data_IF_835470751773
#
_entry.id   IF_835470751773
#
_cell.length_a   1.000
_cell.length_b   1.000
_cell.length_c   1.000
_cell.angle_alpha   90.00
_cell.angle_beta   90.00
_cell.angle_gamma   90.00
#
_symmetry.space_group_name_H-M   'P 1'
#
loop_
_entity.id
_entity.type
_entity.pdbx_description
1 polymer ?
#
# COMPACT_ATOMS: atom_id res chain seq x y z
N UNK A 1 -23.98 15.22 -18.03
CA UNK A 1 -22.52 14.27 -17.31
C UNK A 1 -21.83 14.09 -18.35
N UNK A 2 -21.94 13.38 -19.35
CA UNK A 2 -21.67 12.54 -20.84
C UNK A 2 -20.61 13.71 -21.49
N UNK A 3 -21.15 15.15 -21.27
CA UNK A 3 -20.15 16.07 -21.73
C UNK A 3 -19.09 16.39 -20.76
N UNK A 4 -19.37 15.88 -19.55
CA UNK A 4 -18.36 16.65 -18.59
C UNK A 4 -16.91 15.76 -18.70
N UNK A 5 -17.27 14.49 -18.76
CA UNK A 5 -16.72 13.15 -18.95
C UNK A 5 -15.47 13.39 -20.67
N UNK A 6 -16.05 13.75 -21.71
CA UNK A 6 -15.64 14.36 -22.38
C UNK A 6 -14.51 15.23 -22.59
N UNK A 7 -15.20 16.19 -21.15
CA UNK A 7 -14.37 17.52 -21.19
C UNK A 7 -12.77 17.30 -20.28
N UNK A 8 -13.18 16.21 -19.81
CA UNK A 8 -12.22 15.44 -18.93
C UNK A 8 -11.17 15.05 -20.02
N UNK A 9 -11.77 13.99 -20.85
CA UNK A 9 -10.56 12.62 -21.92
C UNK A 9 -9.94 14.04 -22.83
N UNK A 10 -10.92 15.13 -22.75
CA UNK A 10 -9.36 16.31 -22.74
C UNK A 10 -8.64 16.37 -24.00
N UNK A 11 -8.78 15.45 -24.94
CA UNK A 11 -7.53 14.88 -26.36
C UNK A 11 -6.66 13.94 -25.48
N UNK A 12 -6.06 13.53 -24.86
CA UNK A 12 -5.56 12.60 -24.12
C UNK A 12 -6.28 10.91 -24.07
N UNK A 13 -6.58 10.37 -25.75
CA UNK A 13 -7.05 9.51 -25.38
C UNK A 13 -6.03 8.06 -24.74
N UNK A 14 -4.78 7.61 -24.83
CA UNK A 14 -4.09 7.24 -24.04
C UNK A 14 -3.71 6.95 -22.49
N UNK A 15 -4.13 8.05 -22.00
CA UNK A 15 -4.28 8.63 -20.76
C UNK A 15 -5.51 8.29 -19.86
N UNK A 16 -7.21 8.51 -20.75
CA UNK A 16 -8.52 8.26 -20.69
C UNK A 16 -8.21 6.86 -20.83
N UNK A 17 -7.48 5.65 -21.65
CA UNK A 17 -7.89 4.89 -21.65
C UNK A 17 -7.09 3.90 -20.66
N UNK A 18 -5.77 4.54 -20.30
CA UNK A 18 -4.96 3.97 -19.00
C UNK A 18 -5.88 4.16 -17.88
N UNK A 19 -6.64 4.84 -17.22
CA UNK A 19 -7.73 5.25 -16.50
C UNK A 19 -8.91 4.20 -16.21
N UNK A 20 -9.15 3.71 -17.60
CA UNK A 20 -10.57 3.16 -17.60
C UNK A 20 -10.11 1.51 -17.17
N UNK A 21 -8.75 1.08 -17.97
CA UNK A 21 -7.73 -0.22 -17.65
C UNK A 21 -7.54 -0.51 -16.25
N UNK A 22 -7.23 1.02 -15.77
CA UNK A 22 -6.77 0.86 -14.08
C UNK A 22 -7.82 0.19 -13.73
N UNK A 23 -9.03 1.37 -13.98
CA UNK A 23 -10.44 1.10 -13.35
C UNK A 23 -10.89 0.18 -13.08
N UNK A 24 -11.30 -0.94 -14.40
CA UNK A 24 -11.45 -2.27 -14.92
C UNK A 24 -10.88 -2.96 -13.72
N UNK A 25 -9.53 -3.05 -13.92
CA UNK A 25 -8.37 -4.10 -13.27
C UNK A 25 -9.01 -3.84 -11.85
N UNK A 26 -9.29 -3.33 -11.09
CA UNK A 26 -9.48 -2.72 -9.81
C UNK A 26 -11.03 -3.27 -9.75
N UNK A 27 -11.82 -3.00 -9.92
CA UNK A 27 -12.94 -3.65 -10.28
C UNK A 27 -13.32 -5.07 -10.57
N UNK A 28 -12.11 -5.11 -11.12
CA UNK A 28 -12.48 -7.41 -11.43
C UNK A 28 -11.84 -8.00 -10.04
N UNK A 29 -10.69 -7.30 -9.45
CA UNK A 29 -10.28 -7.89 -8.61
C UNK A 29 -11.30 -7.55 -7.07
N UNK A 30 -11.86 -9.01 -6.87
CA UNK A 30 -12.38 -8.84 -5.48
C UNK A 30 -11.38 -8.64 -4.21
N UNK A 31 -12.66 -7.46 -3.46
CA UNK A 31 -11.78 -6.67 -2.65
C UNK A 31 -10.86 -7.56 -1.27
N UNK A 32 -11.49 -8.42 -0.81
CA UNK A 32 -10.12 -9.11 -0.46
C UNK A 32 -8.81 -10.27 -0.96
N UNK A 33 -9.27 -9.95 -2.07
CA UNK A 33 -7.80 -10.78 -2.80
C UNK A 33 -7.20 -9.36 -3.10
N UNK A 34 -7.37 -8.13 -3.29
CA UNK A 34 -6.58 -6.97 -3.34
C UNK A 34 -6.00 -6.54 -2.45
N UNK A 35 -6.47 -7.04 -1.10
CA UNK A 35 -5.84 -6.53 0.46
C UNK A 35 -4.88 -7.89 0.74
N UNK A 36 -4.68 -9.06 0.20
CA UNK A 36 -4.18 -9.67 0.10
C UNK A 36 -2.84 -9.59 -0.63
N UNK A 37 -3.11 -9.41 -2.04
CA UNK A 37 -1.73 -8.79 -2.83
C UNK A 37 -0.94 -7.39 -2.34
N UNK A 38 -1.70 -6.98 -2.04
CA UNK A 38 -1.11 -5.67 -1.28
C UNK A 38 -0.33 -6.05 0.13
N UNK A 39 -0.85 -6.98 0.57
CA UNK A 39 -0.44 -6.75 2.44
C UNK A 39 0.82 -8.10 1.54
N UNK A 40 1.03 -9.10 1.08
CA UNK A 40 1.93 -9.71 0.40
C UNK A 40 3.11 -9.13 -0.52
N UNK A 41 2.73 -8.07 -1.41
CA UNK A 41 3.64 -7.12 -1.85
C UNK A 41 4.45 -6.28 -1.03
N UNK A 42 3.71 -5.63 -0.09
CA UNK A 42 4.02 -4.86 0.91
C UNK A 42 5.48 -5.52 1.78
N UNK A 43 5.55 -6.89 2.33
CA UNK A 43 6.08 -7.63 3.50
C UNK A 43 7.28 -8.06 1.94
N UNK A 44 7.41 -8.46 0.34
CA UNK A 44 7.99 -8.58 -0.22
C UNK A 44 8.83 -7.17 -0.34
N UNK A 45 8.65 -6.19 -0.53
CA UNK A 45 9.38 -4.78 -0.38
C UNK A 45 9.59 -4.26 0.79
N UNK A 46 9.48 -4.74 1.80
CA UNK A 46 9.76 -4.17 2.86
C UNK A 46 11.27 -5.17 3.34
N UNK A 47 11.03 -6.50 2.76
CA UNK A 47 12.37 -7.88 2.75
C UNK A 47 13.37 -7.11 1.76
N UNK A 48 12.72 -5.82 0.56
CA UNK A 48 14.26 -5.32 0.14
C UNK A 48 14.63 -4.27 0.58
N UNK A 49 13.75 -3.36 1.60
CA UNK A 49 14.56 -2.09 2.37
C UNK A 49 15.70 -2.83 2.90
N UNK A 50 16.74 -1.61 3.18
CA UNK A 50 18.03 -1.91 3.92
C UNK A 50 17.70 -1.45 5.29
N UNK A 51 17.91 -2.30 6.40
CA UNK A 51 17.05 -1.95 7.61
C UNK A 51 18.55 -1.49 8.40
N UNK A 52 18.36 0.31 8.69
CA UNK A 52 19.08 1.01 9.33
C UNK A 52 18.47 1.31 10.74
N UNK A 53 19.67 0.92 11.83
CA UNK A 53 19.28 1.00 13.03
C UNK A 53 19.02 2.33 13.40
N UNK A 54 18.87 2.64 14.47
CA UNK A 54 18.97 4.18 15.25
C UNK A 54 20.24 4.32 15.68
N UNK A 55 20.62 5.97 15.11
CA UNK A 55 22.05 6.39 15.53
C UNK A 55 22.24 5.92 17.43
N UNK A 56 23.28 5.03 17.62
CA UNK A 56 23.73 4.29 18.87
C UNK A 56 23.16 3.57 19.49
N UNK A 57 22.11 2.33 18.38
CA UNK A 57 21.71 1.28 18.75
C UNK A 57 22.92 0.42 17.91
N UNK A 58 23.13 -1.17 18.30
CA UNK A 58 23.67 -2.44 17.67
C UNK A 58 22.30 -3.13 16.63
N UNK A 59 22.22 -3.31 15.71
CA UNK A 59 21.23 -4.09 14.62
C UNK A 59 20.62 -4.75 15.37
N UNK A 60 21.10 -6.01 16.43
CA UNK A 60 20.20 -6.89 16.46
C UNK A 60 19.37 -6.12 17.66
N UNK A 61 20.14 -5.40 18.86
CA UNK A 61 19.13 -4.38 19.41
C UNK A 61 18.10 -3.74 19.33
N UNK A 62 17.94 -3.25 18.23
CA UNK A 62 17.45 -2.45 17.34
C UNK A 62 16.02 -3.34 16.69
N UNK A 63 16.64 -4.25 16.14
CA UNK A 63 15.87 -5.93 15.53
C UNK A 63 14.94 -5.85 16.46
N UNK A 64 15.16 -6.85 17.74
CA UNK A 64 14.68 -7.22 18.89
C UNK A 64 13.58 -6.05 19.66
N UNK A 65 13.94 -4.80 19.87
CA UNK A 65 13.30 -3.64 19.69
C UNK A 65 11.91 -3.54 19.16
N UNK A 66 12.08 -3.89 18.05
CA UNK A 66 11.03 -3.50 16.58
C UNK A 66 10.18 -4.76 16.64
N UNK A 67 10.74 -6.15 16.58
CA UNK A 67 10.11 -6.94 17.18
C UNK A 67 8.76 -6.91 18.17
N UNK A 68 9.35 -6.40 19.71
CA UNK A 68 8.30 -6.15 20.62
C UNK A 68 7.20 -5.64 20.65
N UNK A 69 7.23 -4.40 20.05
CA UNK A 69 6.13 -3.75 19.53
C UNK A 69 5.00 -4.28 18.78
N UNK A 70 5.20 -5.54 18.20
CA UNK A 70 3.83 -5.96 17.16
C UNK A 70 2.87 -6.94 17.72
N UNK A 71 3.21 -7.62 19.07
CA UNK A 71 2.31 -7.98 20.26
C UNK A 71 1.70 -7.59 21.24
N UNK A 72 1.47 -5.95 21.06
CA UNK A 72 1.10 -4.89 22.03
C UNK A 72 -0.19 -4.06 21.13
N UNK A 73 -0.52 -4.43 20.07
CA UNK A 73 -1.26 -3.41 18.90
C UNK A 73 -2.70 -4.29 18.80
N UNK A 74 -3.56 -4.12 19.82
CA UNK A 74 -4.51 -4.54 20.36
C UNK A 74 -5.58 -4.06 21.34
N UNK A 75 -5.24 -2.96 21.97
CA UNK A 75 -6.65 -2.38 22.70
C UNK A 75 -5.83 -0.87 22.78
N UNK A 76 -6.74 -0.56 22.02
CA UNK A 76 -6.85 1.26 22.37
C UNK A 76 -7.88 1.26 23.24
N UNK A 77 -7.90 0.92 24.43
CA UNK A 77 -9.07 1.18 25.25
C UNK A 77 -9.64 3.31 25.27
N UNK A 78 -10.25 3.53 24.39
CA UNK A 78 -10.54 4.82 24.77
C UNK A 78 -11.67 5.43 25.97
N UNK A 79 -11.19 5.54 27.03
CA UNK A 79 -12.14 6.47 28.50
C UNK A 79 -12.57 7.50 27.85
#
# INVERSE_FOLDING_TARGET
MIDAIAGAVGGNLPAAAAVLIAYMAGAATPGGYAMERINGFGRVVASKLPYQPPPGMEETEALEAASEGVDGGASDEQE
#
